data_IF_457037260190
#
_entry.id   IF_457037260190
#
_cell.length_a   1.000
_cell.length_b   1.000
_cell.length_c   1.000
_cell.angle_alpha   90.00
_cell.angle_beta   90.00
_cell.angle_gamma   90.00
#
_symmetry.space_group_name_H-M   'P 1'
#
loop_
_entity.id
_entity.type
_entity.pdbx_description
1 polymer ?
#
# COMPACT_ATOMS: atom_id res chain seq x y z
N UNK A 1 5.10 2.04 -9.03
CA UNK A 1 5.15 1.56 -7.73
C UNK A 1 4.10 0.67 -7.27
N UNK A 2 4.12 -0.69 -7.29
CA UNK A 2 3.47 -1.43 -6.25
C UNK A 2 4.32 -2.49 -4.98
N UNK A 3 4.43 -1.51 -4.22
CA UNK A 3 5.49 -1.84 -2.67
C UNK A 3 5.11 -2.59 -2.49
N UNK A 4 3.74 -3.10 -2.10
CA UNK A 4 3.45 -4.15 -1.48
C UNK A 4 2.77 -5.21 -2.18
N UNK A 5 3.04 -5.53 -3.40
CA UNK A 5 3.17 -7.24 -4.12
C UNK A 5 4.64 -7.86 -3.34
N UNK A 6 5.23 -7.15 -2.97
CA UNK A 6 6.39 -7.70 -2.18
C UNK A 6 6.53 -7.38 -0.94
N UNK A 7 6.40 -6.31 -0.48
CA UNK A 7 6.25 -5.91 1.07
C UNK A 7 5.35 -6.88 1.53
N UNK A 8 4.33 -7.38 1.02
CA UNK A 8 3.37 -7.96 1.79
C UNK A 8 3.58 -9.53 1.60
N UNK A 9 3.97 -10.23 2.62
CA UNK A 9 4.12 -12.10 1.61
C UNK A 9 3.54 -12.49 1.24
N UNK A 10 1.80 -12.17 1.72
CA UNK A 10 0.58 -13.16 1.15
C UNK A 10 -0.01 -12.24 0.07
N UNK A 11 0.90 -11.31 -0.52
CA UNK A 11 0.85 -10.92 -2.00
C UNK A 11 1.85 -11.44 -3.11
N UNK A 12 3.34 -11.98 -2.56
CA UNK A 12 3.89 -12.45 -3.18
C UNK A 12 3.54 -13.68 -4.34
N UNK A 13 3.19 -14.34 -3.80
CA UNK A 13 2.14 -15.31 -5.46
C UNK A 13 1.69 -14.63 -6.66
N UNK A 14 1.43 -13.57 -6.11
CA UNK A 14 0.32 -12.02 -7.28
C UNK A 14 1.21 -11.56 -8.53
N UNK A 15 2.69 -12.02 -7.78
CA UNK A 15 3.93 -11.66 -9.13
C UNK A 15 4.43 -12.94 -9.74
N UNK A 16 4.12 -12.86 -10.87
CA UNK A 16 4.26 -14.24 -11.77
C UNK A 16 5.49 -13.46 -12.95
N UNK A 17 6.03 -15.30 -13.32
CA UNK A 17 6.53 -14.71 -14.47
C UNK A 17 6.33 -16.45 -15.31
N UNK A 18 6.99 -16.08 -16.38
CA UNK A 18 6.85 -16.78 -17.62
C UNK A 18 8.10 -16.64 -18.34
N UNK A 19 9.50 -17.84 -18.36
CA UNK A 19 10.86 -17.57 -18.88
C UNK A 19 10.55 -18.74 -20.03
N UNK A 20 10.91 -18.48 -21.52
CA UNK A 20 10.93 -19.39 -22.25
C UNK A 20 12.41 -19.45 -22.85
N UNK A 21 13.62 -20.63 -22.93
CA UNK A 21 15.23 -20.36 -22.92
C UNK A 21 15.03 -20.76 -24.82
N UNK A 22 15.73 -19.57 -25.27
CA UNK A 22 15.91 -19.59 -26.35
C UNK A 22 17.23 -20.11 -27.13
N UNK A 23 18.53 -19.85 -26.04
CA UNK A 23 19.76 -20.82 -26.01
C UNK A 23 20.26 -20.44 -24.56
N UNK A 24 21.70 -20.66 -25.24
CA UNK A 24 22.72 -21.04 -23.35
C UNK A 24 22.77 -19.23 -23.18
N UNK A 25 22.47 -18.68 -23.70
CA UNK A 25 22.59 -16.53 -23.04
C UNK A 25 21.37 -16.16 -23.31
N UNK A 26 20.53 -16.29 -23.79
CA UNK A 26 19.30 -15.56 -24.20
C UNK A 26 17.97 -16.51 -23.70
N UNK A 27 16.95 -15.57 -22.94
CA UNK A 27 15.70 -16.11 -22.60
C UNK A 27 15.13 -14.81 -22.77
N UNK A 28 13.70 -15.66 -22.94
CA UNK A 28 12.22 -14.37 -23.31
C UNK A 28 11.95 -14.42 -22.08
N UNK A 29 11.67 -13.20 -21.16
CA UNK A 29 10.59 -13.27 -19.74
C UNK A 29 9.80 -12.41 -19.39
N UNK A 30 8.36 -12.92 -19.88
CA UNK A 30 7.17 -12.49 -19.22
C UNK A 30 7.11 -12.20 -17.56
N UNK A 31 7.33 -11.10 -17.56
CA UNK A 31 6.66 -10.95 -15.88
C UNK A 31 5.37 -10.26 -16.05
N UNK A 32 4.41 -11.10 -15.53
CA UNK A 32 2.74 -10.93 -14.94
C UNK A 32 2.36 -10.10 -13.37
N UNK A 33 1.91 -8.58 -13.12
CA UNK A 33 1.59 -8.08 -12.39
C UNK A 33 0.41 -7.26 -12.55
N UNK A 34 -0.75 -7.84 -11.53
CA UNK A 34 -1.32 -7.46 -10.81
C UNK A 34 -1.25 -5.28 -10.68
N UNK A 35 -2.28 -4.81 -10.93
CA UNK A 35 -1.85 -3.65 -10.32
C UNK A 35 -3.11 -2.93 -9.99
N UNK A 36 -2.81 -2.49 -8.81
CA UNK A 36 -3.98 -1.63 -8.09
C UNK A 36 -4.04 0.06 -8.85
N UNK A 37 -5.08 0.44 -8.01
CA UNK A 37 -5.46 1.94 -8.23
C UNK A 37 -6.28 2.01 -6.90
N UNK A 38 -5.99 3.44 -6.32
CA UNK A 38 -6.50 3.61 -4.87
C UNK A 38 -8.07 4.72 -5.03
N UNK A 39 -8.98 4.67 -5.08
CA UNK A 39 -10.09 5.70 -5.36
C UNK A 39 -10.64 5.38 -3.93
N UNK A 40 -10.78 7.22 -3.62
CA UNK A 40 -11.51 7.40 -2.45
C UNK A 40 -12.88 8.04 -2.99
N UNK A 41 -13.97 7.53 -2.38
CA UNK A 41 -15.54 7.35 -2.59
C UNK A 41 -15.62 8.18 -1.47
N UNK A 42 -16.85 9.08 -1.99
CA UNK A 42 -17.36 10.09 -1.08
C UNK A 42 -18.95 10.12 -1.50
N UNK A 43 -19.77 10.26 -0.55
CA UNK A 43 -21.24 10.73 -1.17
C UNK A 43 -21.62 12.45 -0.85
N UNK A 44 -22.14 12.64 -1.71
CA UNK A 44 -22.41 14.17 -1.88
C UNK A 44 -23.51 14.67 -0.79
N UNK A 45 -23.75 15.95 -0.55
CA UNK A 45 -24.90 16.42 -0.11
C UNK A 45 -26.46 15.85 -0.99
N UNK A 46 -26.20 15.67 -2.18
CA UNK A 46 -26.90 15.72 -3.13
C UNK A 46 -27.52 14.24 -3.24
N UNK A 47 -27.00 13.64 -2.56
CA UNK A 47 -27.17 11.76 -2.53
C UNK A 47 -25.51 11.00 -3.56
N UNK A 48 -25.64 12.20 -4.27
CA UNK A 48 -24.77 11.59 -5.18
C UNK A 48 -23.08 11.11 -5.04
N UNK A 49 -22.38 10.02 -6.07
CA UNK A 49 -21.22 9.11 -5.54
C UNK A 49 -20.79 10.08 -5.95
N UNK A 50 -19.29 10.50 -5.59
CA UNK A 50 -18.21 11.12 -6.05
C UNK A 50 -17.10 9.93 -5.87
N UNK A 51 -16.03 9.88 -7.01
CA UNK A 51 -14.87 9.33 -6.90
C UNK A 51 -13.66 10.59 -6.98
N UNK A 52 -12.30 9.92 -6.40
CA UNK A 52 -11.76 10.51 -6.43
C UNK A 52 -9.97 9.42 -6.94
N UNK A 53 -9.39 9.54 -7.55
CA UNK A 53 -7.89 8.77 -7.57
C UNK A 53 -7.04 9.28 -7.21
N UNK A 54 -6.44 8.52 -6.27
CA UNK A 54 -5.47 9.52 -4.95
C UNK A 54 -4.65 8.69 -5.34
N UNK A 55 -3.00 9.30 -5.64
CA UNK A 55 -1.63 8.29 -5.56
C UNK A 55 -1.54 7.57 -4.93
N UNK A 56 -0.78 6.10 -5.13
CA UNK A 56 0.22 5.48 -4.41
C UNK A 56 0.27 5.55 -2.83
N UNK A 57 -0.39 4.92 -1.87
CA UNK A 57 0.46 4.86 -0.83
C UNK A 57 1.61 5.35 -0.37
N UNK A 58 2.44 6.11 0.65
CA UNK A 58 3.42 6.51 0.54
C UNK A 58 4.10 4.43 1.85
N UNK A 59 5.52 4.52 1.62
CA UNK A 59 6.09 3.29 1.50
C UNK A 59 6.08 3.39 3.43
N UNK A 60 6.02 2.14 3.95
CA UNK A 60 6.00 1.97 5.49
C UNK A 60 7.46 2.81 6.42
N UNK A 61 8.48 3.05 5.69
CA UNK A 61 9.14 3.99 6.18
C UNK A 61 8.84 5.57 6.59
N UNK A 62 7.88 5.77 5.71
CA UNK A 62 7.24 7.25 6.12
C UNK A 62 6.42 7.41 7.09
N UNK A 63 6.27 6.39 7.82
CA UNK A 63 4.78 6.04 8.55
C UNK A 63 5.97 6.18 10.06
N UNK A 64 6.82 6.21 10.48
CA UNK A 64 7.85 5.77 11.18
C UNK A 64 7.34 6.76 12.16
N UNK A 65 6.81 7.42 12.71
CA UNK A 65 6.41 8.63 13.37
C UNK A 65 4.87 8.43 14.00
N UNK A 66 4.39 6.97 13.36
CA UNK A 66 3.03 6.43 13.73
C UNK A 66 3.43 5.53 14.71
N UNK A 67 4.76 4.88 14.61
CA UNK A 67 5.41 3.60 15.37
C UNK A 67 5.62 3.90 16.57
N UNK A 68 6.13 5.02 16.99
CA UNK A 68 6.50 5.38 17.82
C UNK A 68 5.70 5.66 19.19
N UNK A 69 4.26 5.07 18.83
CA UNK A 69 2.82 5.93 19.77
C UNK A 69 3.03 7.32 19.95
N UNK A 70 2.28 7.40 21.03
CA UNK A 70 2.02 9.11 22.05
C UNK A 70 0.92 9.13 22.34
N UNK A 71 0.79 10.51 22.61
CA UNK A 71 -0.47 11.01 23.36
C UNK A 71 -1.60 11.61 21.96
N UNK A 72 -2.93 10.94 22.32
CA UNK A 72 -3.79 11.32 21.44
C UNK A 72 -4.22 12.27 22.70
N UNK A 73 -4.74 13.37 21.43
CA UNK A 73 -5.03 14.80 21.99
C UNK A 73 -6.38 15.01 21.11
N UNK A 74 -7.62 15.44 21.85
CA UNK A 74 -9.09 15.71 21.52
C UNK A 74 -9.33 16.91 21.93
N UNK A 75 -9.76 17.96 21.11
CA UNK A 75 -9.80 19.58 21.89
C UNK A 75 -9.09 20.26 22.71
N UNK A 76 -7.75 19.43 22.53
CA UNK A 76 -6.52 19.87 23.47
C UNK A 76 -6.68 18.92 24.79
N UNK A 77 -7.11 17.80 24.88
CA UNK A 77 -7.33 17.08 26.02
C UNK A 77 -6.61 15.62 25.79
N UNK A 78 -5.41 15.29 26.11
CA UNK A 78 -5.22 13.68 26.53
C UNK A 78 -6.48 13.06 26.80
N UNK A 79 -6.46 12.07 25.84
CA UNK A 79 -7.86 11.12 25.82
C UNK A 79 -7.19 9.84 25.65
N UNK A 80 -6.48 9.30 25.30
CA UNK A 80 -5.21 8.21 24.92
C UNK A 80 -4.06 8.32 25.24
N UNK A 81 -3.46 7.35 25.33
CA UNK A 81 -1.57 7.25 24.31
C UNK A 81 -1.51 5.65 23.55
N UNK A 82 -1.03 6.09 22.49
CA UNK A 82 -1.09 4.59 21.86
C UNK A 82 0.36 4.30 22.33
N UNK A 83 0.58 2.80 22.31
CA UNK A 83 1.70 2.34 22.34
C UNK A 83 2.81 2.37 21.54
N UNK A 84 3.67 2.16 21.64
CA UNK A 84 4.65 2.02 20.39
C UNK A 84 5.01 0.75 20.05
N UNK A 85 4.35 0.71 18.82
CA UNK A 85 4.58 -0.89 17.81
C UNK A 85 6.11 -0.58 17.02
N UNK A 86 6.93 -1.81 18.71
CA UNK A 86 7.84 -2.00 18.23
C UNK A 86 7.84 -3.94 17.77
N UNK A 87 8.58 -3.86 16.57
CA UNK A 87 9.14 -5.15 15.76
C UNK A 87 9.83 -6.22 16.47
#
# INVERSE_FOLDING_TARGET
>A
HQPELLANPANREKLTFEVDVLGDSLVDLAIKMPLSERVLVTRAADGSVQLQHLPEPPAEGAHADTLAGGALVADGVQIATLPAITE
#
